data_IF_178981222281
#
_entry.id   IF_178981222281
#
_cell.length_a   1.000
_cell.length_b   1.000
_cell.length_c   1.000
_cell.angle_alpha   90.00
_cell.angle_beta   90.00
_cell.angle_gamma   90.00
#
_symmetry.space_group_name_H-M   'P 1'
#
loop_
_entity.id
_entity.type
_entity.pdbx_description
1 polymer ?
#
# COMPACT_ATOMS: atom_id res chain seq x y z
N UNK A 1 36.69 -3.74 13.09
CA UNK A 1 37.72 -3.33 11.50
C UNK A 1 36.45 -2.21 11.18
N UNK A 2 36.73 -0.56 11.92
CA UNK A 2 35.51 0.26 11.48
C UNK A 2 36.43 0.31 10.00
N UNK A 3 35.20 0.28 9.15
CA UNK A 3 35.91 0.53 7.48
C UNK A 3 35.51 2.03 7.86
N UNK A 4 36.90 2.76 7.62
CA UNK A 4 36.82 4.19 7.63
C UNK A 4 36.47 4.41 6.26
N UNK A 5 35.14 5.41 6.15
CA UNK A 5 35.32 5.93 4.63
C UNK A 5 35.77 6.87 3.92
N UNK A 6 36.96 6.65 3.30
CA UNK A 6 37.61 8.18 2.73
C UNK A 6 36.99 9.42 2.36
N UNK A 7 37.79 10.46 2.26
CA UNK A 7 36.50 11.61 1.76
C UNK A 7 36.09 11.58 0.67
N UNK A 8 37.08 11.09 -0.27
CA UNK A 8 36.27 10.85 -1.97
C UNK A 8 35.40 10.06 -1.77
N UNK A 9 34.99 9.02 -1.16
CA UNK A 9 34.08 7.84 -1.41
C UNK A 9 32.68 8.74 -0.79
N UNK A 10 32.91 9.82 0.36
CA UNK A 10 31.76 10.73 0.93
C UNK A 10 31.83 11.48 -0.05
N UNK A 11 32.28 11.85 -0.85
CA UNK A 11 31.82 13.01 -1.61
C UNK A 11 31.15 12.33 -2.95
N UNK A 12 31.53 11.81 -3.29
CA UNK A 12 31.13 11.15 -4.40
C UNK A 12 29.67 10.29 -3.59
N UNK A 13 29.68 9.81 -2.63
CA UNK A 13 28.41 9.60 -1.87
C UNK A 13 27.16 10.98 -1.89
N UNK A 14 27.97 11.93 -1.55
CA UNK A 14 27.04 13.43 -1.45
C UNK A 14 26.99 13.73 -3.00
N UNK A 15 27.76 13.59 -3.79
CA UNK A 15 27.71 14.07 -5.46
C UNK A 15 26.19 13.31 -6.04
N UNK A 16 26.51 11.73 -5.55
CA UNK A 16 25.71 10.84 -6.21
C UNK A 16 24.32 10.83 -5.42
N UNK A 17 23.93 11.80 -4.25
CA UNK A 17 22.89 11.58 -3.50
C UNK A 17 22.75 10.24 -2.89
N UNK A 18 23.33 9.39 -2.66
CA UNK A 18 23.21 7.95 -2.29
C UNK A 18 23.00 7.46 -0.77
N UNK A 19 21.23 7.57 -0.75
CA UNK A 19 20.72 7.04 0.30
C UNK A 19 21.54 6.11 1.28
N UNK A 20 22.24 5.26 0.64
CA UNK A 20 22.74 4.20 1.34
C UNK A 20 24.02 4.81 2.83
N UNK A 21 24.61 5.91 2.16
CA UNK A 21 25.02 6.70 3.38
C UNK A 21 24.53 7.27 4.17
N UNK A 22 23.17 7.60 4.04
CA UNK A 22 22.84 7.93 5.18
C UNK A 22 22.41 7.45 6.86
N UNK A 23 23.18 8.10 7.45
CA UNK A 23 23.99 8.20 9.27
C UNK A 23 24.87 7.37 9.13
N UNK A 24 25.22 6.85 8.22
CA UNK A 24 27.34 6.69 8.11
C UNK A 24 28.21 7.91 8.15
N UNK A 25 27.71 8.76 7.58
CA UNK A 25 28.09 10.05 8.21
C UNK A 25 27.15 11.52 7.50
N UNK A 26 27.55 12.33 8.18
CA UNK A 26 26.91 13.59 7.74
C UNK A 26 27.85 14.93 7.57
N UNK A 27 27.18 15.75 6.50
CA UNK A 27 28.43 16.97 6.04
C UNK A 27 27.63 18.10 5.84
N UNK A 28 28.77 18.95 6.00
CA UNK A 28 28.83 20.59 6.62
C UNK A 28 29.12 21.62 5.26
N UNK A 29 27.92 22.43 4.69
CA UNK A 29 28.44 23.11 3.89
C UNK A 29 29.13 24.54 4.56
N UNK A 30 29.91 25.10 4.30
CA UNK A 30 30.63 25.91 5.62
C UNK A 30 30.23 27.20 5.37
N UNK A 31 29.81 27.54 4.07
CA UNK A 31 29.64 28.77 3.37
C UNK A 31 28.05 28.92 3.66
N UNK A 32 27.15 27.89 4.12
CA UNK A 32 25.77 28.50 4.11
C UNK A 32 25.69 27.97 5.77
N UNK A 33 26.57 27.26 6.53
CA UNK A 33 26.42 26.63 7.90
C UNK A 33 25.59 26.21 8.43
N UNK A 34 24.91 24.78 7.15
CA UNK A 34 24.39 23.84 7.37
C UNK A 34 24.72 22.75 6.95
N UNK A 35 24.28 21.87 8.08
CA UNK A 35 25.04 20.47 7.32
C UNK A 35 23.51 19.36 6.81
N UNK A 36 24.07 18.30 6.26
CA UNK A 36 23.08 17.93 5.65
C UNK A 36 23.67 16.15 5.82
N UNK A 37 22.50 15.20 5.38
CA UNK A 37 22.64 13.55 5.13
C UNK A 37 23.23 13.85 3.45
N UNK A 38 24.22 12.51 3.31
CA UNK A 38 24.15 12.43 2.08
C UNK A 38 23.09 12.17 1.03
N UNK A 39 22.12 11.55 0.94
CA UNK A 39 21.03 11.78 -0.19
C UNK A 39 20.52 13.44 -0.53
N UNK A 40 20.69 14.16 0.38
CA UNK A 40 20.22 15.64 0.46
C UNK A 40 20.05 16.08 -0.89
N UNK A 41 19.07 16.79 -1.55
CA UNK A 41 18.49 16.88 -2.85
C UNK A 41 18.72 18.51 -2.79
N UNK A 42 20.00 19.03 -1.77
CA UNK A 42 20.22 20.41 -2.04
C UNK A 42 21.64 20.48 -3.46
N UNK A 43 21.76 21.65 -3.85
CA UNK A 43 22.81 21.59 -4.87
C UNK A 43 24.04 21.29 -4.04
N UNK A 44 24.62 20.15 -4.90
CA UNK A 44 25.57 19.71 -4.45
C UNK A 44 27.07 20.88 -4.34
N UNK A 45 27.18 20.87 -2.95
CA UNK A 45 28.75 22.08 -2.55
C UNK A 45 29.77 21.72 -3.49
N UNK A 46 30.57 22.78 -3.41
CA UNK A 46 32.09 22.32 -4.01
C UNK A 46 32.65 21.80 -2.77
N UNK A 47 33.73 20.52 -3.07
CA UNK A 47 34.58 20.04 -2.38
C UNK A 47 35.57 20.82 -1.36
N UNK A 48 35.54 22.22 -1.60
CA UNK A 48 36.48 22.36 -0.56
C UNK A 48 35.52 23.51 0.28
N UNK A 49 34.12 23.25 0.37
CA UNK A 49 33.36 24.20 1.40
C UNK A 49 32.60 23.25 1.83
N UNK A 50 33.09 21.58 2.00
CA UNK A 50 32.75 20.60 2.93
C UNK A 50 33.47 20.37 4.10
N UNK A 51 32.62 20.02 5.03
CA UNK A 51 33.18 19.71 6.54
C UNK A 51 32.45 17.78 6.49
N UNK A 52 32.90 16.76 6.54
CA UNK A 52 32.62 15.69 7.20
C UNK A 52 32.49 15.31 8.42
N UNK A 53 31.36 14.99 9.07
CA UNK A 53 31.32 14.46 10.39
C UNK A 53 29.86 12.65 10.65
N UNK A 54 30.83 12.38 11.91
CA UNK A 54 30.38 11.05 12.03
C UNK A 54 28.79 10.99 12.65
N UNK A 55 28.93 12.45 12.84
CA UNK A 55 26.93 11.99 13.65
C UNK A 55 26.78 13.81 13.54
N UNK A 56 24.97 13.71 13.56
CA UNK A 56 24.78 14.68 13.32
C UNK A 56 24.81 15.50 14.87
N UNK A 57 24.84 15.28 16.23
CA UNK A 57 25.40 15.66 17.13
C UNK A 57 27.01 16.82 17.00
N UNK A 58 27.76 16.40 16.44
CA UNK A 58 28.63 16.48 15.89
C UNK A 58 28.94 17.69 15.02
N UNK A 59 27.87 17.68 13.51
CA UNK A 59 28.29 18.55 13.21
C UNK A 59 27.21 20.33 13.72
N UNK A 60 26.19 19.94 14.67
CA UNK A 60 25.80 21.07 15.75
C UNK A 60 26.36 20.92 16.70
N UNK A 61 27.12 20.88 17.48
CA UNK A 61 28.58 21.58 18.21
C UNK A 61 29.53 21.97 17.74
N UNK A 62 29.79 21.51 16.23
CA UNK A 62 30.47 22.47 15.37
C UNK A 62 29.86 23.99 14.86
N UNK A 63 28.98 24.17 15.17
CA UNK A 63 27.78 25.71 15.08
C UNK A 63 27.53 25.33 13.55
N UNK A 64 26.78 24.59 13.00
CA UNK A 64 26.05 23.69 11.55
C UNK A 64 24.72 23.90 12.14
N UNK A 65 23.78 24.09 11.80
CA UNK A 65 22.72 24.30 11.60
C UNK A 65 21.89 22.76 11.10
N UNK A 66 20.53 21.82 11.06
CA UNK A 66 20.22 21.43 10.39
C UNK A 66 19.79 21.65 9.39
N UNK A 67 19.86 21.33 7.68
CA UNK A 67 19.33 21.27 6.93
C UNK A 67 17.31 20.50 6.98
N UNK A 68 16.92 22.09 6.57
CA UNK A 68 15.01 22.09 6.76
C UNK A 68 14.87 20.89 5.73
N UNK A 69 15.52 20.69 4.17
CA UNK A 69 15.19 19.92 3.37
C UNK A 69 14.75 18.28 3.63
N UNK A 70 16.66 17.77 4.36
CA UNK A 70 17.04 16.64 4.23
C UNK A 70 16.63 16.03 5.81
N UNK A 71 16.34 16.99 6.81
CA UNK A 71 16.02 16.67 8.14
C UNK A 71 17.12 16.09 8.47
N UNK A 72 18.79 16.04 9.06
CA UNK A 72 19.54 15.35 9.34
C UNK A 72 19.64 15.12 10.66
N UNK A 73 18.88 16.28 11.73
CA UNK A 73 19.01 16.27 12.89
C UNK A 73 17.61 14.80 13.39
N UNK A 74 16.85 14.47 12.59
CA UNK A 74 15.84 13.46 12.95
C UNK A 74 16.25 12.15 13.03
N UNK A 75 15.68 11.07 13.68
CA UNK A 75 16.14 9.77 13.65
C UNK A 75 16.19 8.79 12.46
N UNK A 76 16.97 8.37 12.80
CA UNK A 76 17.13 7.26 11.24
C UNK A 76 15.73 6.22 11.30
N UNK A 77 15.33 6.17 10.12
CA UNK A 77 13.69 5.68 10.13
C UNK A 77 12.66 6.15 10.31
N UNK A 78 12.69 7.28 11.46
CA UNK A 78 11.64 8.20 11.74
C UNK A 78 10.85 8.58 10.74
N UNK A 79 9.51 9.22 10.90
CA UNK A 79 8.66 9.86 9.88
C UNK A 79 9.61 11.12 9.46
N UNK A 80 9.99 11.72 9.97
CA UNK A 80 10.90 12.97 9.62
C UNK A 80 12.02 12.87 8.95
N UNK A 81 12.79 11.73 9.20
CA UNK A 81 13.92 11.62 8.07
C UNK A 81 13.11 11.09 7.04
N UNK A 82 12.35 10.71 6.88
CA UNK A 82 11.99 9.87 5.45
C UNK A 82 10.57 10.80 5.21
N UNK A 83 10.44 12.19 5.72
CA UNK A 83 9.30 12.98 4.95
C UNK A 83 9.26 13.32 3.66
N UNK A 84 9.95 13.19 3.22
CA UNK A 84 10.21 13.19 1.46
C UNK A 84 9.30 11.72 1.07
N UNK A 85 10.13 10.73 1.29
CA UNK A 85 9.36 9.70 0.86
C UNK A 85 8.07 9.10 1.14
N UNK A 86 7.77 9.66 2.48
CA UNK A 86 6.63 9.40 3.05
C UNK A 86 5.15 10.30 2.17
N UNK A 87 5.46 11.67 1.82
CA UNK A 87 4.76 12.24 1.35
C UNK A 87 4.66 11.66 -0.29
N UNK A 88 5.84 10.98 -0.97
CA UNK A 88 5.99 10.65 -2.51
C UNK A 88 5.09 9.16 -2.19
N UNK A 89 5.10 8.32 -1.33
CA UNK A 89 4.59 7.39 -0.74
C UNK A 89 2.94 7.54 -0.76
N UNK A 90 2.79 8.81 0.15
CA UNK A 90 1.37 8.85 0.07
C UNK A 90 0.59 8.99 -1.44
N UNK A 91 1.38 10.24 -1.75
CA UNK A 91 0.77 10.71 -3.31
C UNK A 91 0.68 9.64 -4.37
N UNK A 92 1.79 8.67 -4.04
CA UNK A 92 1.45 7.17 -5.11
C UNK A 92 0.05 6.51 -4.86
N UNK A 93 -0.05 6.13 -3.50
CA UNK A 93 -1.43 5.43 -2.88
C UNK A 93 -2.98 6.10 -3.24
N UNK A 94 -2.41 7.83 -3.31
CA UNK A 94 -4.08 8.72 -3.63
C UNK A 94 -4.14 8.62 -4.75
N UNK A 95 -2.83 8.53 -6.62
CA UNK A 95 -3.11 8.67 -7.27
C UNK A 95 -3.30 6.96 -7.86
N UNK A 96 -2.76 5.99 -7.24
CA UNK A 96 -3.31 4.61 -7.28
C UNK A 96 -4.65 4.60 -6.89
N UNK A 97 -5.21 5.27 -6.18
CA UNK A 97 -6.83 5.06 -5.57
C UNK A 97 -7.47 5.88 -6.62
N UNK A 98 -7.14 6.48 -7.67
CA UNK A 98 -7.60 7.41 -8.64
C UNK A 98 -8.06 9.12 -7.90
N UNK A 99 -6.93 9.38 -6.91
CA UNK A 99 -7.89 10.66 -6.65
C UNK A 99 -7.72 11.83 -7.31
N UNK A 100 -6.70 11.41 -8.64
CA UNK A 100 -6.43 12.74 -9.37
C UNK A 100 -7.40 13.02 -10.47
N UNK A 101 -8.06 11.70 -10.48
CA UNK A 101 -8.99 11.69 -11.48
C UNK A 101 -10.37 12.25 -11.14
N UNK A 102 -10.44 12.01 -9.98
CA UNK A 102 -11.79 12.18 -9.02
C UNK A 102 -12.06 13.88 -8.62
N UNK A 103 -10.56 13.93 -8.12
CA UNK A 103 -10.58 15.33 -7.55
C UNK A 103 -9.47 16.79 -8.14
N UNK A 104 -8.70 16.14 -9.01
CA UNK A 104 -6.99 16.63 -9.83
C UNK A 104 -6.07 17.02 -8.63
N UNK A 105 -5.31 17.49 -9.14
CA UNK A 105 -3.92 17.99 -8.46
C UNK A 105 -4.49 18.76 -7.36
N UNK A 106 -5.58 19.82 -7.50
CA UNK A 106 -5.89 20.58 -5.95
C UNK A 106 -6.19 19.34 -4.57
N UNK A 107 -6.88 18.30 -5.45
CA UNK A 107 -7.83 17.39 -4.54
C UNK A 107 -6.44 16.57 -4.23
N UNK A 108 -5.74 15.86 -4.71
CA UNK A 108 -4.45 15.18 -3.98
C UNK A 108 -3.71 16.25 -3.17
N UNK A 109 -3.40 17.68 -3.28
CA UNK A 109 -2.40 18.46 -2.48
C UNK A 109 -3.25 18.71 -1.37
N UNK A 110 -4.39 19.18 -0.97
CA UNK A 110 -5.39 19.55 -0.32
C UNK A 110 -4.99 18.16 0.98
N UNK A 111 -5.60 17.04 0.03
CA UNK A 111 -5.64 15.93 0.78
C UNK A 111 -4.07 15.32 1.55
N UNK A 112 -2.99 16.06 0.90
CA UNK A 112 -1.57 15.53 1.30
C UNK A 112 -1.43 16.99 2.44
N UNK A 113 -2.01 17.98 2.26
CA UNK A 113 -1.67 19.26 3.49
C UNK A 113 -1.04 19.79 3.00
N UNK A 114 -0.43 19.99 1.47
CA UNK A 114 0.94 20.53 1.06
C UNK A 114 0.11 21.40 -0.42
N UNK A 115 0.89 22.29 -0.88
CA UNK A 115 0.36 23.17 -2.32
C UNK A 115 0.51 22.66 -3.21
N UNK A 116 -0.23 22.53 -4.27
CA UNK A 116 -0.16 21.66 -5.58
C UNK A 116 1.37 21.79 -6.17
N UNK A 117 1.79 23.07 -6.56
CA UNK A 117 3.10 23.51 -6.79
C UNK A 117 4.35 22.49 -5.78
N UNK A 118 4.13 22.44 -4.75
CA UNK A 118 4.95 21.53 -3.91
C UNK A 118 4.87 19.83 -4.04
N UNK A 119 3.52 19.35 -4.17
CA UNK A 119 2.94 17.93 -4.95
C UNK A 119 3.89 17.65 -6.40
N UNK A 120 3.91 18.51 -6.75
CA UNK A 120 4.32 18.58 -8.44
C UNK A 120 5.68 18.62 -8.10
N UNK A 121 6.46 19.37 -7.70
CA UNK A 121 7.91 19.45 -7.26
C UNK A 121 8.80 18.46 -6.90
N UNK A 122 8.01 17.90 -5.36
CA UNK A 122 8.46 16.97 -5.04
C UNK A 122 8.46 15.41 -6.33
N UNK A 123 6.82 15.22 -6.50
CA UNK A 123 6.76 14.14 -7.16
C UNK A 123 8.09 14.07 -8.57
N UNK A 124 7.94 15.22 -9.19
CA UNK A 124 9.22 15.32 -10.30
C UNK A 124 10.48 15.48 -10.27
N UNK A 125 11.13 15.61 -8.88
CA UNK A 125 12.50 15.31 -8.01
C UNK A 125 12.29 13.77 -7.93
N UNK A 126 11.45 13.07 -7.04
CA UNK A 126 11.76 11.37 -6.84
C UNK A 126 11.37 10.99 -7.91
N UNK A 127 10.20 11.04 -8.75
CA UNK A 127 9.67 9.71 -9.89
C UNK A 127 10.07 10.24 -11.07
N UNK A 128 10.40 11.49 -11.51
CA UNK A 128 10.88 11.86 -12.79
C UNK A 128 8.87 12.77 -13.12
N UNK A 129 8.21 12.38 -13.07
CA UNK A 129 6.86 13.26 -13.57
C UNK A 129 6.22 13.37 -12.47
N UNK A 130 5.44 14.65 -12.76
CA UNK A 130 4.21 14.85 -11.78
C UNK A 130 3.00 14.23 -11.67
N UNK A 131 1.74 14.97 -10.98
CA UNK A 131 0.91 13.97 -10.70
C UNK A 131 -0.09 13.79 -11.99
N UNK A 132 0.09 14.26 -12.76
CA UNK A 132 -0.69 14.52 -14.04
C UNK A 132 -0.56 13.29 -14.71
N UNK A 133 1.10 13.57 -14.89
CA UNK A 133 1.44 12.36 -15.84
C UNK A 133 1.58 10.93 -15.08
N UNK A 134 1.67 10.94 -13.91
CA UNK A 134 1.67 9.62 -12.92
C UNK A 134 0.10 9.05 -13.36
N UNK A 135 -0.89 10.37 -12.78
CA UNK A 135 -2.16 9.85 -12.91
C UNK A 135 -2.82 9.08 -14.61
N UNK A 136 -2.19 9.82 -15.70
CA UNK A 136 -2.48 8.98 -17.05
C UNK A 136 -1.41 8.12 -17.20
N UNK A 137 -0.18 7.53 -16.70
CA UNK A 137 0.34 6.18 -16.66
C UNK A 137 -0.61 5.37 -16.26
N UNK A 138 -1.24 5.20 -14.97
CA UNK A 138 -2.28 4.82 -14.40
C UNK A 138 -3.54 4.14 -15.27
N UNK A 139 -3.90 5.71 -15.75
CA UNK A 139 -5.35 5.16 -16.77
C UNK A 139 -5.25 4.20 -18.15
N UNK A 140 -3.90 4.74 -18.55
CA UNK A 140 -3.29 3.49 -19.22
C UNK A 140 -2.96 2.15 -19.23
N UNK A 141 -2.85 1.68 -17.70
CA UNK A 141 -2.35 0.86 -17.20
C UNK A 141 -3.97 -0.34 -16.64
N UNK A 142 -4.68 0.80 -16.60
CA UNK A 142 -6.41 0.35 -16.55
C UNK A 142 -6.81 -0.08 -17.56
N UNK A 143 -6.68 1.00 -18.93
CA UNK A 143 -7.25 0.61 -20.53
C UNK A 143 -6.42 -0.85 -20.96
N UNK A 144 -5.75 -0.95 -20.35
CA UNK A 144 -4.83 -2.05 -21.02
C UNK A 144 -5.54 -3.04 -20.27
N UNK A 145 -5.49 -3.53 -19.08
CA UNK A 145 -6.01 -4.48 -18.49
C UNK A 145 -7.58 -4.71 -19.11
N UNK A 146 -8.27 -3.44 -18.98
CA UNK A 146 -9.63 -3.82 -19.22
C UNK A 146 -10.00 -4.10 -21.47
N UNK A 147 -8.68 -3.53 -22.61
CA UNK A 147 -8.75 -4.19 -23.31
C UNK A 147 -8.20 -5.48 -23.35
N UNK A 148 -7.26 -6.13 -22.53
CA UNK A 148 -7.07 -7.81 -22.55
C UNK A 148 -7.70 -8.69 -21.71
N UNK A 149 -8.57 -8.26 -20.66
CA UNK A 149 -9.90 -8.80 -19.95
C UNK A 149 -11.14 -8.71 -20.89
N UNK A 150 -12.00 -7.91 -21.07
CA UNK A 150 -13.18 -7.71 -21.52
C UNK A 150 -13.03 -7.59 -22.91
N UNK A 151 -14.63 -8.00 -23.37
CA UNK A 151 -14.69 -7.49 -24.89
C UNK A 151 -15.60 -6.34 -25.01
N UNK A 152 -15.27 -5.54 -23.55
CA UNK A 152 -16.62 -4.10 -23.87
C UNK A 152 -15.95 -2.96 -25.03
N UNK A 153 -17.22 -2.64 -25.70
CA UNK A 153 -16.17 -1.45 -26.57
C UNK A 153 -15.37 -0.49 -26.21
N UNK A 154 -14.28 -0.19 -27.28
CA UNK A 154 -13.37 0.49 -26.75
C UNK A 154 -13.67 1.97 -26.57
N UNK A 155 -14.54 2.55 -26.60
CA UNK A 155 -15.09 3.59 -26.30
C UNK A 155 -15.70 3.79 -24.90
N UNK A 156 -16.22 2.63 -24.50
CA UNK A 156 -16.48 2.47 -23.11
C UNK A 156 -15.15 2.30 -22.26
N UNK A 157 -14.37 1.72 -21.99
CA UNK A 157 -13.07 1.15 -22.26
C UNK A 157 -12.58 2.33 -21.85
N UNK A 158 -12.22 3.19 -22.65
CA UNK A 158 -11.85 4.73 -22.81
C UNK A 158 -12.39 5.65 -21.56
N UNK A 159 -13.33 5.52 -20.93
CA UNK A 159 -14.31 6.48 -20.06
C UNK A 159 -14.39 5.28 -18.95
N UNK A 160 -14.42 4.46 -18.21
CA UNK A 160 -14.00 3.65 -17.56
C UNK A 160 -12.46 3.06 -17.05
N UNK A 161 -11.71 3.70 -17.65
CA UNK A 161 -10.34 3.86 -17.80
C UNK A 161 -10.30 5.27 -17.23
N UNK A 162 -10.94 6.45 -17.07
CA UNK A 162 -10.90 7.60 -16.72
C UNK A 162 -10.24 8.11 -17.56
N UNK A 163 -10.52 8.78 -18.95
CA UNK A 163 -10.24 9.38 -19.85
C UNK A 163 -11.44 10.23 -20.30
N UNK A 164 -11.13 11.40 -20.37
CA UNK A 164 -11.89 12.64 -20.74
C UNK A 164 -13.21 12.55 -22.04
N UNK A 165 -11.68 11.94 -22.85
CA UNK A 165 -12.27 11.36 -24.25
C UNK A 165 -11.59 10.29 -24.97
N UNK A 166 -12.38 9.62 -26.30
CA UNK A 166 -11.65 8.60 -26.64
C UNK A 166 -10.62 8.94 -27.80
N UNK A 167 -10.35 10.47 -28.36
CA UNK A 167 -9.03 11.17 -28.53
C UNK A 167 -8.08 10.66 -27.86
N UNK A 168 -7.54 11.36 -26.37
CA UNK A 168 -7.26 11.38 -25.22
C UNK A 168 -6.67 10.08 -25.31
N UNK A 169 -7.44 9.14 -24.98
CA UNK A 169 -6.96 7.44 -24.87
C UNK A 169 -6.40 7.42 -25.91
N UNK A 170 -7.42 7.27 -26.96
CA UNK A 170 -5.89 6.43 -28.09
C UNK A 170 -4.60 7.03 -28.32
N UNK A 171 -4.70 8.41 -28.27
CA UNK A 171 -3.16 8.83 -28.18
C UNK A 171 -2.27 8.45 -26.94
N UNK A 172 -2.82 8.40 -25.93
CA UNK A 172 -2.08 7.65 -25.30
C UNK A 172 -1.81 6.25 -24.87
N UNK A 173 -2.85 5.55 -25.60
CA UNK A 173 -2.25 4.14 -25.37
C UNK A 173 -1.34 3.76 -26.55
N UNK A 174 -1.30 4.76 -27.58
CA UNK A 174 -0.44 4.56 -28.78
C UNK A 174 0.70 5.15 -28.15
N UNK A 175 1.15 6.35 -27.35
CA UNK A 175 2.59 7.26 -26.84
C UNK A 175 2.80 5.73 -25.75
N UNK A 176 2.31 5.36 -25.12
CA UNK A 176 2.63 4.26 -23.69
C UNK A 176 3.08 2.79 -24.34
N UNK A 177 1.93 2.74 -25.50
CA UNK A 177 2.32 1.18 -25.48
C UNK A 177 3.09 0.72 -27.19
N UNK A 178 2.94 2.20 -27.80
CA UNK A 178 3.45 2.13 -29.59
C UNK A 178 2.41 1.24 -30.57
N UNK A 179 0.88 0.75 -29.65
CA UNK A 179 0.16 -0.13 -30.62
C UNK A 179 -0.87 1.15 -30.25
N UNK A 180 -2.31 0.78 -31.00
CA UNK A 180 -3.50 1.25 -31.02
C UNK A 180 -4.40 0.31 -30.11
N UNK A 181 -5.63 0.98 -29.67
CA UNK A 181 -5.92 0.20 -28.79
C UNK A 181 -6.62 -1.31 -29.24
N UNK A 182 -7.06 -1.31 -30.07
CA UNK A 182 -7.36 -2.71 -31.38
C UNK A 182 -6.33 -3.45 -31.14
N UNK A 183 -5.08 -2.81 -31.07
CA UNK A 183 -4.21 -4.12 -32.02
C UNK A 183 -3.23 -4.37 -30.50
N UNK A 184 -4.06 -3.75 -29.60
CA UNK A 184 -3.29 -4.18 -28.07
C UNK A 184 -4.28 -5.03 -27.36
N UNK A 185 -5.66 -5.61 -27.90
CA UNK A 185 -7.01 -6.27 -27.66
C UNK A 185 -6.03 -7.72 -28.43
N UNK A 186 -6.01 -7.25 -29.85
CA UNK A 186 -5.76 -8.51 -30.27
C UNK A 186 -4.08 -9.12 -30.15
N UNK A 187 -3.19 -8.13 -29.33
CA UNK A 187 -1.82 -9.00 -29.11
C UNK A 187 -2.51 -9.65 -27.79
N UNK A 188 -3.28 -9.52 -26.72
CA UNK A 188 -4.06 -10.14 -25.52
C UNK A 188 -3.78 -11.98 -25.93
N UNK A 189 -2.61 -12.97 -25.10
CA UNK A 189 -2.87 -14.15 -25.57
C UNK A 189 -4.71 -14.80 -25.09
N UNK A 190 -5.13 -15.53 -25.98
CA UNK A 190 -6.13 -15.97 -25.90
C UNK A 190 -6.38 -16.92 -24.94
N UNK A 191 -7.26 -16.49 -24.20
CA UNK A 191 -7.90 -17.39 -23.13
C UNK A 191 -9.01 -18.51 -23.73
N UNK A 192 -8.69 -19.61 -23.13
CA UNK A 192 -9.35 -20.71 -23.52
C UNK A 192 -10.91 -20.29 -23.95
N UNK A 193 -11.50 -20.91 -24.78
CA UNK A 193 -12.55 -20.40 -25.68
C UNK A 193 -14.23 -20.15 -24.63
N UNK A 194 -14.16 -19.93 -23.79
CA UNK A 194 -15.12 -19.13 -22.51
C UNK A 194 -15.01 -18.01 -22.62
N UNK A 195 -15.92 -17.12 -23.72
CA UNK A 195 -16.49 -15.84 -23.66
C UNK A 195 -16.40 -15.56 -22.32
N UNK A 196 -15.74 -14.26 -21.55
CA UNK A 196 -16.57 -13.72 -20.48
C UNK A 196 -17.92 -13.10 -20.78
N UNK A 197 -19.05 -13.48 -20.13
CA UNK A 197 -20.15 -12.64 -20.70
C UNK A 197 -20.16 -11.60 -19.75
N UNK A 198 -21.12 -10.30 -19.71
CA UNK A 198 -20.83 -9.47 -18.46
C UNK A 198 -21.04 -9.83 -17.02
N UNK A 199 -21.96 -11.16 -17.03
CA UNK A 199 -22.54 -11.65 -15.60
C UNK A 199 -21.20 -12.33 -15.17
N UNK A 200 -20.25 -12.56 -15.92
CA UNK A 200 -18.99 -13.40 -15.41
C UNK A 200 -17.81 -12.68 -14.18
N UNK A 201 -18.33 -11.30 -14.12
CA UNK A 201 -17.39 -10.18 -13.81
C UNK A 201 -15.99 -9.72 -14.45
N UNK A 202 -15.05 -9.02 -14.29
CA UNK A 202 -13.60 -8.80 -15.16
C UNK A 202 -12.69 -9.45 -14.44
N UNK A 203 -12.48 -10.59 -15.14
CA UNK A 203 -11.41 -11.35 -14.39
C UNK A 203 -9.26 -10.55 -14.68
N UNK A 204 -8.79 -10.90 -13.47
CA UNK A 204 -8.02 -10.31 -13.22
C UNK A 204 -6.40 -10.99 -12.68
N UNK A 205 -5.48 -10.75 -12.88
CA UNK A 205 -3.99 -11.17 -12.03
C UNK A 205 -3.85 -10.26 -11.40
N UNK A 206 -3.51 -10.79 -10.44
CA UNK A 206 -2.96 -9.29 -8.98
C UNK A 206 -1.97 -10.02 -8.87
N UNK A 207 -0.73 -9.39 -9.35
CA UNK A 207 0.63 -9.72 -9.11
C UNK A 207 1.57 -9.75 -8.05
N UNK A 208 2.36 -10.52 -7.42
CA UNK A 208 3.09 -10.17 -6.35
C UNK A 208 4.55 -10.48 -6.40
N UNK A 209 5.39 -9.91 -5.70
CA UNK A 209 7.22 -10.53 -5.50
C UNK A 209 7.23 -11.72 -4.69
N UNK A 210 7.88 -12.10 -4.87
CA UNK A 210 8.64 -12.81 -4.60
C UNK A 210 7.64 -14.26 -3.81
N UNK A 211 8.15 -15.19 -2.91
CA UNK A 211 7.09 -16.05 -2.32
C UNK A 211 6.26 -15.56 -1.54
N UNK A 212 4.79 -16.65 -1.67
CA UNK A 212 4.02 -15.60 -1.11
C UNK A 212 2.91 -16.63 -0.21
N UNK A 213 3.16 -16.35 0.76
CA UNK A 213 1.93 -17.78 1.80
C UNK A 213 0.10 -17.42 1.78
N UNK A 214 -0.12 -17.84 0.46
CA UNK A 214 -1.33 -17.63 0.36
C UNK A 214 -2.46 -18.37 1.28
N UNK A 215 -2.03 -19.53 1.96
CA UNK A 215 -3.04 -19.68 3.11
C UNK A 215 -2.83 -19.17 4.66
N UNK A 216 -1.76 -18.34 4.84
CA UNK A 216 -1.85 -18.19 5.96
C UNK A 216 -2.30 -16.35 5.76
N UNK A 217 -2.86 -16.08 4.54
CA UNK A 217 -3.74 -14.98 4.25
C UNK A 217 -4.99 -14.81 4.46
N UNK A 218 -5.29 -16.24 3.56
CA UNK A 218 -6.83 -17.14 3.73
C UNK A 218 -7.14 -17.68 4.87
N UNK A 219 -6.17 -18.03 6.09
CA UNK A 219 -6.74 -18.36 6.94
C UNK A 219 -7.04 -17.19 7.74
N UNK A 220 -6.47 -16.20 7.79
CA UNK A 220 -6.62 -14.49 8.68
C UNK A 220 -8.04 -14.53 8.13
N UNK A 221 -8.39 -13.93 6.97
CA UNK A 221 -9.26 -13.51 6.45
C UNK A 221 -10.79 -14.68 6.44
N UNK A 222 -10.39 -15.72 6.79
CA UNK A 222 -11.88 -16.72 7.09
C UNK A 222 -11.98 -16.41 8.43
N UNK A 223 -10.69 -16.39 9.53
CA UNK A 223 -11.02 -16.28 10.72
C UNK A 223 -11.27 -14.62 10.71
N UNK A 224 -11.34 -13.77 10.41
CA UNK A 224 -12.36 -12.29 10.42
C UNK A 224 -13.43 -12.26 9.57
N UNK A 225 -13.68 -12.74 8.89
CA UNK A 225 -14.65 -12.93 7.77
C UNK A 225 -16.60 -12.61 8.46
N UNK A 226 -16.68 -11.25 8.21
CA UNK A 226 -17.69 -11.11 8.52
C UNK A 226 -19.07 -11.40 7.99
N UNK A 227 -20.03 -12.19 8.34
CA UNK A 227 -21.62 -12.17 7.53
C UNK A 227 -22.41 -11.43 6.88
N UNK A 228 -22.60 -11.85 6.05
CA UNK A 228 -23.11 -10.83 4.98
C UNK A 228 -22.27 -10.18 3.97
N UNK A 229 -21.28 -9.91 4.28
CA UNK A 229 -19.98 -8.96 3.33
C UNK A 229 -18.79 -9.92 3.09
N UNK A 230 -18.45 -10.75 3.85
CA UNK A 230 -17.63 -11.72 3.55
C UNK A 230 -17.68 -12.82 3.45
N UNK A 231 -16.76 -14.11 2.52
CA UNK A 231 -17.08 -15.58 3.23
C UNK A 231 -15.83 -15.99 2.41
N UNK A 232 -15.34 -17.11 3.04
CA UNK A 232 -13.90 -18.01 2.02
C UNK A 232 -14.69 -18.92 2.42
N UNK A 233 -14.53 -19.78 0.95
CA UNK A 233 -14.99 -20.87 0.72
C UNK A 233 -14.72 -21.89 -0.24
N UNK A 234 -14.66 -23.56 -0.27
CA UNK A 234 -13.72 -24.26 -0.71
C UNK A 234 -12.58 -24.93 0.06
N UNK A 235 -11.81 -25.93 -0.44
CA UNK A 235 -10.81 -26.52 0.75
C UNK A 235 -10.02 -25.58 0.77
N UNK A 236 -8.96 -25.92 1.94
CA UNK A 236 -7.26 -25.45 1.79
C UNK A 236 -6.66 -25.84 0.26
N UNK A 237 -6.43 -24.61 -0.05
CA UNK A 237 -5.11 -24.69 -1.11
C UNK A 237 -6.11 -24.04 -2.34
N UNK A 238 -7.43 -23.94 -2.19
CA UNK A 238 -8.10 -24.08 -3.47
C UNK A 238 -9.28 -23.23 -3.09
N UNK A 239 -9.04 -22.22 -1.82
CA UNK A 239 -10.24 -21.34 -1.36
C UNK A 239 -10.66 -20.41 -2.43
N UNK A 240 -11.72 -19.67 -2.22
CA UNK A 240 -11.95 -18.58 -2.64
C UNK A 240 -12.53 -17.62 -1.52
N UNK A 241 -11.96 -16.01 -1.11
CA UNK A 241 -12.15 -15.15 -0.43
C UNK A 241 -13.45 -14.02 -1.30
N UNK A 242 -14.25 -13.85 -1.22
CA UNK A 242 -15.66 -13.33 -1.83
C UNK A 242 -15.70 -11.99 -0.16
N UNK A 243 -15.87 -10.72 -1.32
CA UNK A 243 -16.38 -9.87 -0.30
C UNK A 243 -17.57 -8.66 -1.35
N UNK A 244 -17.64 -7.82 -0.02
CA UNK A 244 -18.14 -6.46 -1.13
C UNK A 244 -17.23 -5.34 -0.75
N UNK A 245 -17.52 -4.71 -1.86
CA UNK A 245 -16.39 -3.27 -1.51
C UNK A 245 -17.89 -1.91 -1.34
N UNK A 246 -17.40 -1.01 -0.93
CA UNK A 246 -18.50 0.46 -1.09
C UNK A 246 -16.75 1.19 -1.71
N UNK A 247 -17.30 1.67 -2.87
CA UNK A 247 -16.42 1.94 -4.12
C UNK A 247 -17.01 3.43 -4.20
N UNK A 248 -15.85 4.54 -4.98
CA UNK A 248 -16.48 5.77 -4.89
C UNK A 248 -17.49 6.23 -6.28
N UNK A 249 -17.68 5.48 -6.72
CA UNK A 249 -19.07 5.42 -8.14
C UNK A 249 -20.06 4.50 -7.69
N UNK A 250 -19.44 3.40 -6.72
CA UNK A 250 -20.57 2.61 -6.96
C UNK A 250 -20.87 1.56 -5.66
N UNK A 251 -20.81 0.06 -6.11
CA UNK A 251 -20.53 -0.58 -5.05
C UNK A 251 -19.84 -1.94 -6.12
N UNK A 252 -18.81 -3.09 -5.53
CA UNK A 252 -18.44 -3.90 -6.29
C UNK A 252 -18.18 -5.25 -5.24
N UNK A 253 -18.19 -6.67 -5.67
CA UNK A 253 -18.06 -7.66 -5.25
C UNK A 253 -17.24 -8.15 -6.36
N UNK A 254 -15.69 -8.61 -4.95
CA UNK A 254 -15.02 -9.24 -5.38
C UNK A 254 -14.52 -10.61 -5.03
N UNK A 255 -14.15 -11.68 -6.26
CA UNK A 255 -13.21 -12.70 -5.31
C UNK A 255 -12.35 -13.10 -5.91
N UNK A 256 -11.42 -13.62 -5.10
CA UNK A 256 -9.85 -13.83 -5.08
C UNK A 256 -9.35 -15.76 -4.70
N UNK A 257 -8.75 -15.73 -5.51
CA UNK A 257 -8.51 -17.45 -5.32
C UNK A 257 -7.32 -17.64 -4.64
N UNK A 258 -7.28 -18.97 -3.82
CA UNK A 258 -6.23 -19.02 -3.01
C UNK A 258 -4.83 -19.72 -3.73
N UNK A 259 -5.04 -20.21 -5.09
CA UNK A 259 -4.55 -20.86 -5.96
C UNK A 259 -3.62 -19.74 -6.43
N UNK A 260 -2.10 -19.63 -6.13
CA UNK A 260 -1.52 -19.01 -6.42
C UNK A 260 -0.19 -19.12 -7.64
N UNK A 261 -0.38 -18.42 -8.76
CA UNK A 261 0.39 -19.53 -9.71
C UNK A 261 2.00 -18.63 -9.89
N UNK A 262 3.16 -19.36 -9.73
CA UNK A 262 4.72 -19.33 -9.46
C UNK A 262 4.69 -18.91 -11.05
N UNK A 263 5.37 -17.72 -11.39
CA UNK A 263 6.22 -17.35 -12.78
C UNK A 263 7.00 -18.47 -12.96
N UNK A 264 7.00 -19.73 -12.41
CA UNK A 264 8.65 -20.38 -12.91
C UNK A 264 7.63 -21.43 -13.61
N UNK A 265 6.69 -21.65 -13.39
CA UNK A 265 5.67 -22.72 -14.16
C UNK A 265 4.96 -22.22 -15.34
N UNK A 266 5.42 -21.27 -16.08
CA UNK A 266 4.57 -20.50 -17.26
C UNK A 266 5.73 -21.07 -18.40
N UNK A 267 4.91 -22.03 -19.49
CA UNK A 267 5.87 -22.46 -20.74
C UNK A 267 6.80 -21.37 -21.57
N UNK A 268 8.13 -21.34 -21.55
CA UNK A 268 9.08 -21.06 -21.93
C UNK A 268 10.34 -20.22 -20.65
N UNK A 269 10.44 -21.25 -19.66
CA UNK A 269 11.14 -20.87 -18.66
C UNK A 269 12.73 -20.88 -18.78
N UNK A 270 13.69 -19.74 -18.75
CA UNK A 270 15.11 -19.50 -18.79
C UNK A 270 15.81 -19.90 -17.68
N UNK A 271 16.76 -20.31 -17.85
CA UNK A 271 17.86 -20.78 -16.52
C UNK A 271 17.68 -20.63 -14.88
N UNK A 272 17.84 -21.92 -14.07
CA UNK A 272 17.83 -21.57 -12.75
C UNK A 272 18.26 -20.54 -11.96
N UNK A 273 18.74 -19.96 -12.37
CA UNK A 273 19.62 -18.71 -11.64
C UNK A 273 19.02 -17.52 -11.27
N UNK A 274 17.91 -17.26 -12.13
CA UNK A 274 16.92 -15.77 -12.33
C UNK A 274 15.76 -16.37 -11.69
N UNK A 275 15.22 -17.55 -11.46
CA UNK A 275 14.01 -18.22 -10.83
C UNK A 275 13.98 -17.76 -9.58
N UNK A 276 15.05 -17.58 -8.90
CA UNK A 276 14.63 -17.21 -7.31
C UNK A 276 13.79 -15.78 -6.99
N UNK A 277 14.10 -14.77 -8.20
CA UNK A 277 13.63 -13.28 -7.78
C UNK A 277 12.24 -13.41 -8.72
N UNK A 278 11.58 -14.59 -9.09
CA UNK A 278 10.43 -14.39 -9.94
C UNK A 278 8.94 -14.48 -8.73
N UNK A 279 8.16 -13.32 -8.97
CA UNK A 279 6.87 -13.12 -8.63
C UNK A 279 5.91 -14.25 -9.05
N UNK A 280 4.78 -14.24 -8.22
CA UNK A 280 3.76 -14.73 -9.31
C UNK A 280 2.28 -14.00 -9.13
N UNK A 281 1.04 -14.33 -8.90
CA UNK A 281 -0.21 -14.06 -9.11
C UNK A 281 -1.40 -14.78 -8.33
N UNK A 282 -1.79 -14.11 -7.77
CA UNK A 282 -3.20 -14.69 -7.45
C UNK A 282 -4.77 -14.09 -8.65
N UNK A 283 -5.25 -15.08 -9.04
CA UNK A 283 -6.26 -15.07 -10.06
C UNK A 283 -7.13 -14.47 -8.99
N UNK A 284 -7.99 -13.03 -9.72
CA UNK A 284 -9.27 -12.59 -9.17
C UNK A 284 -10.49 -12.13 -10.14
N UNK A 285 -11.23 -11.84 -9.97
CA UNK A 285 -12.78 -11.57 -10.32
C UNK A 285 -13.65 -10.44 -9.91
N UNK A 286 -13.45 -9.48 -10.54
CA UNK A 286 -14.35 -8.22 -10.36
C UNK A 286 -15.56 -7.95 -10.41
N UNK A 287 -16.61 -8.06 -9.95
CA UNK A 287 -18.25 -7.17 -10.46
C UNK A 287 -18.39 -6.10 -10.20
N UNK A 288 -18.67 -5.21 -11.10
CA UNK A 288 -18.38 -3.52 -10.52
C UNK A 288 -19.64 -3.02 -10.79
N UNK A 289 -20.31 -2.34 -10.30
CA UNK A 289 -21.83 -1.43 -10.68
C UNK A 289 -21.20 0.00 -11.49
N UNK A 290 -20.03 0.21 -11.65
CA UNK A 290 -19.70 1.46 -12.38
C UNK A 290 -17.91 0.77 -12.34
N UNK A 291 -17.62 0.77 -13.51
CA UNK A 291 -16.03 0.39 -14.15
C UNK A 291 -14.87 1.15 -13.75
N UNK A 292 -15.66 2.67 -13.34
CA UNK A 292 -14.13 4.06 -13.03
C UNK A 292 -13.63 2.95 -11.75
N UNK A 293 -14.26 2.30 -10.99
CA UNK A 293 -14.04 2.23 -9.39
C UNK A 293 -13.21 0.98 -9.75
N UNK A 294 -12.44 0.30 -10.98
CA UNK A 294 -11.73 -0.97 -11.04
C UNK A 294 -10.21 -0.79 -10.68
N UNK A 295 -9.70 0.64 -10.98
CA UNK A 295 -8.75 1.09 -10.62
C UNK A 295 -8.95 1.18 -8.73
N UNK A 296 -9.33 1.59 -8.27
CA UNK A 296 -9.56 2.00 -6.72
C UNK A 296 -10.03 0.49 -5.95
N UNK A 297 -10.65 -0.38 -6.64
CA UNK A 297 -11.12 -2.05 -6.53
C UNK A 297 -9.85 -2.60 -5.93
N UNK A 298 -9.06 -2.71 -7.37
CA UNK A 298 -7.24 -3.52 -7.23
C UNK A 298 -6.76 -2.60 -6.75
N UNK A 299 -6.36 -1.46 -6.26
CA UNK A 299 -5.36 -1.07 -5.54
C UNK A 299 -6.11 -1.51 -3.70
N UNK A 300 -7.62 -1.69 -3.62
CA UNK A 300 -7.69 -2.45 -2.39
C UNK A 300 -7.43 -3.67 -1.72
N UNK A 301 -7.44 -4.42 -3.27
CA UNK A 301 -7.16 -5.78 -3.01
C UNK A 301 -5.74 -5.81 -2.62
N UNK A 302 -4.80 -5.30 -3.79
CA UNK A 302 -3.56 -5.16 -3.18
C UNK A 302 -3.37 -4.57 -2.18
N UNK A 303 -3.69 -3.87 -1.22
CA UNK A 303 -3.80 -3.24 0.36
C UNK A 303 -3.61 -5.08 1.07
N UNK A 304 -5.10 -5.58 0.65
CA UNK A 304 -5.89 -6.54 1.69
C UNK A 304 -4.90 -7.22 1.28
N UNK A 305 -4.17 -8.11 0.32
CA UNK A 305 -3.55 -9.32 0.50
C UNK A 305 -1.79 -8.99 0.48
N UNK A 306 -2.06 -7.49 1.05
CA UNK A 306 -0.36 -7.22 0.84
C UNK A 306 0.63 -7.31 -0.38
N UNK A 307 0.09 -7.22 -1.49
CA UNK A 307 0.87 -7.79 -2.90
C UNK A 307 1.81 -6.71 -3.01
N UNK A 308 2.06 -5.86 -2.44
CA UNK A 308 3.03 -4.81 -2.51
C UNK A 308 4.61 -4.86 -1.70
N UNK A 309 4.59 -6.01 -0.63
CA UNK A 309 5.62 -6.16 -0.26
C UNK A 309 6.44 -7.11 -0.87
N UNK A 310 7.78 -6.56 -0.64
CA UNK A 310 9.26 -6.95 -0.76
C UNK A 310 9.61 -8.54 0.20
N UNK A 311 8.69 -9.32 -0.19
CA UNK A 311 9.01 -10.35 0.95
C UNK A 311 10.86 -10.67 1.56
N UNK A 312 11.63 -10.58 0.16
CA UNK A 312 12.87 -10.80 0.59
C UNK A 312 13.57 -9.73 1.49
N UNK A 313 13.92 -8.55 1.20
CA UNK A 313 13.51 -7.68 2.17
C UNK A 313 13.34 -8.09 3.74
N UNK A 314 12.23 -8.73 3.81
CA UNK A 314 11.55 -8.76 4.95
C UNK A 314 11.77 -10.07 5.36
N UNK A 315 12.49 -11.20 4.89
CA UNK A 315 12.90 -12.25 5.55
C UNK A 315 14.10 -12.18 5.84
N UNK A 316 15.22 -11.39 5.09
CA UNK A 316 16.64 -10.91 5.17
C UNK A 316 16.54 -10.46 6.94
N UNK A 317 16.06 -9.58 7.13
CA UNK A 317 15.86 -8.37 8.18
C UNK A 317 15.30 -9.50 9.38
N UNK A 318 14.33 -10.01 8.97
CA UNK A 318 13.47 -10.73 10.62
C UNK A 318 14.36 -11.84 11.01
N UNK A 319 15.16 -12.73 9.80
CA UNK A 319 15.69 -13.73 10.12
C UNK A 319 17.15 -13.47 10.18
N UNK A 320 17.61 -12.03 10.63
CA UNK A 320 19.04 -11.74 11.35
C UNK A 320 18.20 -12.03 12.76
N UNK A 321 17.58 -12.28 13.17
CA UNK A 321 17.11 -12.24 14.66
C UNK A 321 16.84 -13.86 14.92
N UNK A 322 17.83 -14.10 16.46
CA UNK A 322 17.45 -15.42 16.44
C UNK A 322 16.18 -16.16 17.20
N UNK A 323 15.44 -15.53 17.24
CA UNK A 323 14.25 -15.82 17.78
C UNK A 323 12.73 -15.63 16.58
N UNK A 324 13.43 -14.95 15.54
CA UNK A 324 12.37 -15.27 14.52
C UNK A 324 12.72 -16.14 13.24
N UNK A 325 14.09 -16.14 12.88
CA UNK A 325 14.92 -17.15 12.09
C UNK A 325 14.48 -18.27 11.84
N UNK A 326 13.90 -19.55 12.80
CA UNK A 326 13.31 -20.25 12.70
C UNK A 326 12.36 -20.20 12.02
N UNK A 327 11.17 -19.56 12.34
CA UNK A 327 9.66 -19.03 12.22
C UNK A 327 9.72 -18.30 10.79
N UNK A 328 10.56 -17.58 10.31
CA UNK A 328 10.54 -17.18 8.99
C UNK A 328 11.83 -18.44 8.07
N UNK A 329 12.76 -18.84 8.53
CA UNK A 329 12.71 -20.01 7.48
C UNK A 329 11.62 -21.22 7.24
N UNK A 330 10.94 -21.31 8.32
CA UNK A 330 9.40 -22.15 8.34
C UNK A 330 8.47 -21.63 6.97
N UNK A 331 8.49 -20.37 6.94
CA UNK A 331 7.39 -19.47 6.22
C UNK A 331 7.65 -18.55 5.72
N UNK A 332 9.21 -19.04 4.55
CA UNK A 332 9.44 -17.37 3.86
C UNK A 332 8.02 -16.99 3.05
N UNK A 333 7.83 -15.62 2.80
CA UNK A 333 7.07 -14.85 2.35
C UNK A 333 5.54 -14.64 2.83
N UNK A 334 6.04 -14.45 4.29
CA UNK A 334 4.74 -14.58 5.26
C UNK A 334 3.94 -12.70 4.89
N UNK A 335 3.41 -12.84 4.75
CA UNK A 335 2.67 -11.10 4.61
C UNK A 335 1.49 -10.67 5.94
N UNK A 336 1.59 -9.19 5.61
CA UNK A 336 0.94 -8.53 6.71
C UNK A 336 -0.26 -7.85 6.16
N UNK A 337 -1.70 -8.81 5.74
CA UNK A 337 -2.14 -7.72 5.38
C UNK A 337 -2.97 -6.51 5.88
N UNK A 338 -3.16 -6.02 4.99
CA UNK A 338 -4.15 -4.43 5.51
C UNK A 338 -5.24 -4.13 4.94
N UNK A 339 -6.28 -3.66 5.17
CA UNK A 339 -7.17 -3.54 5.15
C UNK A 339 -7.68 -2.94 3.73
N UNK A 340 -9.23 -3.53 3.27
CA UNK A 340 -10.04 -3.30 1.63
C UNK A 340 -10.79 -1.46 2.31
N UNK A 341 -11.18 -1.57 3.07
CA UNK A 341 -11.50 -0.30 3.36
C UNK A 341 -10.88 -0.13 5.01
N UNK A 342 -10.58 1.05 4.81
CA UNK A 342 -10.04 1.70 6.29
C UNK A 342 -11.23 1.53 7.11
N UNK A 343 -11.86 2.49 6.70
CA UNK A 343 -13.08 2.83 7.79
C UNK A 343 -13.50 1.97 8.25
N UNK A 344 -14.15 1.03 7.61
CA UNK A 344 -14.75 -0.57 8.13
C UNK A 344 -13.37 -1.37 9.02
N UNK A 345 -12.51 -1.29 8.30
CA UNK A 345 -11.42 -2.32 9.53
C UNK A 345 -11.22 -0.99 10.73
N UNK A 346 -11.40 -0.21 11.08
CA UNK A 346 -11.00 0.85 11.98
C UNK A 346 -12.45 0.21 13.12
N UNK A 347 -14.03 0.35 12.36
CA UNK A 347 -14.95 -0.03 13.13
C UNK A 347 -14.69 -1.39 13.73
N UNK A 348 -14.64 -2.39 12.99
CA UNK A 348 -14.20 -4.06 13.09
C UNK A 348 -13.44 -4.05 14.13
N UNK A 349 -12.25 -3.23 14.23
CA UNK A 349 -11.01 -3.84 15.22
C UNK A 349 -11.26 -3.37 16.40
N UNK A 350 -12.79 -2.35 16.60
CA UNK A 350 -12.65 -1.79 18.18
C UNK A 350 -14.39 -2.82 18.33
N UNK A 351 -15.14 -3.05 17.22
CA UNK A 351 -16.52 -3.80 18.22
C UNK A 351 -16.26 -5.83 18.04
N UNK A 352 -15.12 -5.85 17.03
CA UNK A 352 -14.79 -7.28 17.01
C UNK A 352 -15.57 -7.80 15.87
N UNK A 353 -15.31 -8.98 15.25
CA UNK A 353 -16.17 -9.90 14.70
C UNK A 353 -17.72 -9.67 14.92
N UNK A 354 -18.26 -10.41 16.22
CA UNK A 354 -19.87 -10.42 16.17
C UNK A 354 -20.03 -8.98 16.16
N UNK A 355 -19.48 -7.58 16.91
CA UNK A 355 -20.18 -6.59 16.56
C UNK A 355 -19.93 -6.32 15.67
N UNK A 356 -19.10 -6.55 14.71
CA UNK A 356 -19.25 -5.96 13.50
C UNK A 356 -20.52 -6.52 12.23
N UNK A 357 -20.83 -8.05 12.64
CA UNK A 357 -21.87 -8.90 12.25
C UNK A 357 -23.30 -7.91 12.65
N UNK A 358 -23.44 -7.27 13.77
CA UNK A 358 -24.38 -6.88 14.08
C UNK A 358 -24.33 -5.47 13.83
N UNK A 359 -23.71 -4.75 13.62
CA UNK A 359 -23.73 -3.48 12.96
C UNK A 359 -24.29 -4.01 11.54
N UNK A 360 -24.09 -5.12 10.38
CA UNK A 360 -24.20 -5.06 9.37
C UNK A 360 -25.38 -5.34 9.43
N UNK A 361 -26.07 -5.81 9.99
CA UNK A 361 -27.38 -6.76 10.29
C UNK A 361 -28.46 -5.45 10.81
N UNK A 362 -27.98 -4.36 11.29
CA UNK A 362 -28.57 -3.14 11.81
C UNK A 362 -28.60 -1.90 10.49
N UNK A 363 -27.57 -2.08 10.12
CA UNK A 363 -27.30 -0.99 9.27
C UNK A 363 -26.73 -1.18 7.99
N UNK A 364 -26.35 -1.78 7.56
CA UNK A 364 -26.05 -2.42 6.46
C UNK A 364 -26.55 -2.01 5.29
N UNK A 365 -26.41 -1.53 4.42
CA UNK A 365 -26.91 -1.68 3.07
C UNK A 365 -27.18 -2.92 2.39
N UNK A 366 -28.07 -3.03 1.77
CA UNK A 366 -28.51 -4.26 0.98
C UNK A 366 -28.06 -4.51 -0.52
N UNK A 367 -27.27 -5.57 -0.82
CA UNK A 367 -27.40 -4.87 -1.89
C UNK A 367 -28.81 -5.47 -2.99
N UNK A 368 -28.84 -5.08 -4.25
CA UNK A 368 -29.46 -4.79 -5.42
C UNK A 368 -29.48 -6.49 -5.51
N UNK A 369 -28.23 -7.39 -6.06
CA UNK A 369 -28.27 -9.02 -6.14
C UNK A 369 -27.67 -9.61 -5.09
N UNK A 370 -27.95 -9.94 -4.20
CA UNK A 370 -27.58 -11.36 -3.17
C UNK A 370 -26.61 -11.93 -4.17
N UNK A 371 -25.29 -12.62 -3.88
CA UNK A 371 -23.83 -13.07 -4.59
C UNK A 371 -23.71 -14.13 -3.19
N UNK A 372 -24.31 -15.24 -3.35
CA UNK A 372 -23.89 -16.17 -2.28
C UNK A 372 -24.46 -15.60 -0.78
N UNK A 373 -23.77 -16.04 -0.03
CA UNK A 373 -23.57 -15.35 1.11
C UNK A 373 -23.52 -13.95 1.78
N UNK A 374 -23.09 -12.99 0.81
CA UNK A 374 -22.87 -11.72 0.51
C UNK A 374 -24.63 -11.04 0.09
N UNK A 375 -24.92 -10.44 0.87
CA UNK A 375 -26.04 -9.70 1.14
C UNK A 375 -25.99 -8.02 1.25
N UNK A 376 -25.23 -7.94 1.88
CA UNK A 376 -25.01 -6.14 2.70
C UNK A 376 -23.67 -5.71 1.76
N UNK A 377 -23.39 -4.28 2.39
CA UNK A 377 -22.22 -3.95 2.14
C UNK A 377 -21.92 -3.37 3.74
N UNK A 378 -21.24 -3.09 4.26
CA UNK A 378 -20.60 -2.35 5.52
C UNK A 378 -21.27 -0.97 5.72
N UNK A 379 -22.07 -0.61 6.58
CA UNK A 379 -22.17 0.52 6.77
C UNK A 379 -21.55 1.58 6.65
N UNK A 380 -21.82 2.76 6.06
CA UNK A 380 -20.90 3.97 6.37
C UNK A 380 -20.51 4.49 7.63
N UNK A 381 -19.28 5.33 7.70
CA UNK A 381 -19.48 5.91 9.39
C UNK A 381 -20.86 7.18 9.40
N UNK A 382 -21.10 7.56 8.63
CA UNK A 382 -22.20 8.37 8.40
C UNK A 382 -23.30 7.91 9.04
N UNK A 383 -23.95 6.51 8.72
CA UNK A 383 -24.89 5.82 9.05
C UNK A 383 -25.01 5.44 10.85
N UNK A 384 -23.38 4.94 11.23
CA UNK A 384 -22.89 4.86 12.47
C UNK A 384 -22.56 6.04 12.91
N UNK A 385 -22.44 6.90 13.47
CA UNK A 385 -22.10 8.14 13.91
C UNK A 385 -23.13 8.56 15.11
N UNK A 386 -24.30 7.84 15.23
CA UNK A 386 -25.86 7.92 16.11
C UNK A 386 -25.42 6.53 17.08
N UNK A 387 -24.34 5.68 17.00
CA UNK A 387 -24.52 4.68 17.95
C UNK A 387 -23.67 5.28 19.19
N UNK A 388 -24.15 4.67 20.41
CA UNK A 388 -23.46 4.97 21.88
C UNK A 388 -21.79 5.17 22.22
N UNK A 389 -21.38 5.55 22.75
CA UNK A 389 -19.66 4.90 23.32
C UNK A 389 -19.14 5.23 22.47
N UNK A 390 -17.97 4.86 22.48
CA UNK A 390 -16.68 4.99 21.36
C UNK A 390 -17.20 4.53 20.50
N UNK A 391 -17.50 3.37 19.36
CA UNK A 391 -18.26 3.09 18.36
C UNK A 391 -18.93 4.43 17.55
N UNK A 392 -19.54 5.04 18.13
CA UNK A 392 -20.23 6.31 17.69
C UNK A 392 -19.36 7.54 17.50
N UNK A 393 -18.55 7.83 18.41
CA UNK A 393 -17.55 8.55 18.41
C UNK A 393 -16.56 7.93 17.17
N UNK A 394 -16.27 7.18 17.48
CA UNK A 394 -15.25 7.17 16.14
C UNK A 394 -16.07 6.98 14.53
N UNK A 395 -17.10 6.41 14.61
CA UNK A 395 -17.74 6.55 13.21
C UNK A 395 -18.13 8.21 13.10
N UNK A 396 -18.57 9.16 14.23
CA UNK A 396 -18.49 10.71 13.64
C UNK A 396 -17.29 11.02 13.18
N UNK A 397 -15.94 11.12 13.82
CA UNK A 397 -14.50 11.79 13.72
C UNK A 397 -14.40 11.23 12.44
N UNK A 398 -14.51 9.80 12.04
CA UNK A 398 -14.79 9.44 10.48
C UNK A 398 -15.14 10.01 9.52
N UNK A 399 -17.13 10.22 9.71
CA UNK A 399 -17.54 11.16 9.40
C UNK A 399 -17.97 12.59 8.60
N UNK A 400 -17.25 13.22 9.57
CA UNK A 400 -16.67 14.65 9.13
C UNK A 400 -15.80 15.16 9.10
N UNK A 401 -14.13 13.65 9.04
CA UNK A 401 -13.18 13.80 8.34
C UNK A 401 -12.30 14.51 9.37
N UNK A 402 -12.35 14.37 10.47
CA UNK A 402 -11.33 15.04 11.81
C UNK A 402 -10.69 14.30 12.14
N UNK A 403 -10.83 12.32 11.73
CA UNK A 403 -10.25 12.08 11.52
C UNK A 403 -9.60 10.84 10.08
N UNK A 404 -8.70 10.52 9.54
CA UNK A 404 -8.37 10.48 8.29
C UNK A 404 -7.85 8.68 8.35
N UNK A 405 -8.42 7.78 7.54
CA UNK A 405 -7.89 6.71 7.59
C UNK A 405 -7.13 6.40 5.68
N UNK A 406 -7.46 6.96 5.04
CA UNK A 406 -7.50 6.68 3.44
C UNK A 406 -6.22 6.44 3.22
N UNK A 407 -5.38 6.44 2.05
CA UNK A 407 -4.32 5.76 1.16
C UNK A 407 -3.18 7.01 1.45
N UNK A 408 -3.46 8.31 1.71
CA UNK A 408 -2.96 9.49 2.05
C UNK A 408 -2.57 10.06 2.93
N UNK A 409 -3.37 9.29 4.39
CA UNK A 409 -3.67 9.86 5.88
C UNK A 409 -2.41 9.85 6.29
N UNK A 410 -1.90 11.02 7.04
CA UNK A 410 -0.42 10.82 7.90
C UNK A 410 -0.93 10.01 9.18
N UNK A 411 0.03 8.63 9.14
CA UNK A 411 -0.13 7.58 10.16
C UNK A 411 -0.08 8.23 11.28
N UNK A 412 0.95 9.65 11.79
CA UNK A 412 1.28 9.91 13.37
C UNK A 412 -0.02 10.85 13.77
N UNK A 413 -0.51 12.06 12.65
CA UNK A 413 -1.46 12.55 12.83
C UNK A 413 -2.84 11.02 12.89
N UNK A 414 -2.79 10.52 12.20
CA UNK A 414 -3.59 9.34 12.59
C UNK A 414 -4.29 9.01 14.03
N UNK A 415 -2.82 8.09 14.46
CA UNK A 415 -2.66 8.11 15.57
C UNK A 415 -3.11 8.77 16.39
N UNK A 416 -2.36 9.97 16.58
CA UNK A 416 -2.53 11.20 17.82
C UNK A 416 -4.41 11.16 17.80
N UNK A 417 -5.01 11.07 16.68
CA UNK A 417 -6.51 10.97 16.78
C UNK A 417 -7.32 10.18 17.15
N UNK A 418 -6.78 8.60 16.72
CA UNK A 418 -7.25 7.87 17.18
C UNK A 418 -7.19 7.76 19.16
N UNK A 419 -6.03 8.08 19.35
CA UNK A 419 -5.75 8.32 20.54
C UNK A 419 -6.14 9.21 22.04
N UNK A 420 -7.27 10.24 20.97
CA UNK A 420 -7.71 11.10 21.70
C UNK A 420 -9.48 10.81 21.57
N UNK A 421 -9.90 9.77 20.98
CA UNK A 421 -11.02 8.89 21.45
C UNK A 421 -11.28 8.33 22.51
N UNK A 422 -11.94 8.82 23.40
CA UNK A 422 -12.52 8.27 24.58
C UNK A 422 -12.83 6.74 24.45
N UNK A 423 -12.30 5.77 25.05
CA UNK A 423 -12.83 4.06 25.12
C UNK A 423 -11.77 3.59 23.87
N UNK A 424 -11.05 4.43 23.31
CA UNK A 424 -10.17 3.47 22.73
C UNK A 424 -9.10 2.73 22.66
N UNK A 425 -8.59 1.75 23.16
CA UNK A 425 -7.22 1.30 23.70
C UNK A 425 -6.46 1.00 23.27
N UNK A 426 -5.21 1.33 23.47
CA UNK A 426 -3.50 1.34 22.53
C UNK A 426 -3.90 0.08 21.94
N UNK A 427 -4.12 -1.08 22.27
CA UNK A 427 -3.85 -2.15 21.22
C UNK A 427 -4.28 -2.00 19.84
N UNK A 428 -5.96 -1.83 19.65
CA UNK A 428 -6.58 -0.86 18.87
C UNK A 428 -6.55 -0.08 17.96
N UNK A 429 -5.79 0.57 18.53
CA UNK A 429 -5.28 1.78 17.73
C UNK A 429 -3.87 1.36 17.21
N UNK A 430 -2.90 0.42 17.54
CA UNK A 430 -1.73 0.11 17.09
C UNK A 430 -2.30 -1.10 16.08
N UNK A 431 -3.41 -1.55 16.44
CA UNK A 431 -4.22 -2.48 14.93
C UNK A 431 -4.71 -1.88 13.78
N UNK A 432 -5.41 -0.34 13.97
CA UNK A 432 -5.82 0.31 13.21
C UNK A 432 -4.20 0.62 11.87
N UNK A 433 -3.54 1.27 12.86
CA UNK A 433 -2.17 1.80 12.33
C UNK A 433 -1.63 0.74 11.55
N UNK A 434 -1.81 -0.25 12.12
CA UNK A 434 -1.00 -1.79 10.99
C UNK A 434 -2.02 -1.79 9.91
N UNK A 435 -3.16 -1.97 10.02
CA UNK A 435 -4.01 -2.81 8.85
C UNK A 435 -4.78 -1.58 8.13
N UNK A 436 -5.15 -0.83 8.82
CA UNK A 436 -6.27 0.26 8.23
C UNK A 436 -5.20 1.28 7.29
N UNK A 437 -4.07 1.90 8.02
CA UNK A 437 -3.04 2.77 7.24
C UNK A 437 -1.71 2.13 6.39
N UNK A 438 -2.10 0.93 6.85
CA UNK A 438 -1.19 -0.19 6.41
C UNK A 438 0.66 0.31 6.94
N UNK A 439 1.12 0.40 8.00
CA UNK A 439 2.13 1.01 8.43
C UNK A 439 3.14 -0.54 9.08
N UNK A 440 4.18 -1.13 8.09
CA UNK A 440 4.93 -2.36 7.97
C UNK A 440 5.67 -2.10 9.36
N UNK A 441 5.72 -1.33 10.64
CA UNK A 441 6.24 -0.98 11.57
C UNK A 441 6.02 -1.36 12.59
N UNK A 442 4.50 -1.51 13.08
CA UNK A 442 3.76 -0.98 14.39
C UNK A 442 3.93 -2.06 15.33
N UNK A 443 4.58 -1.69 16.52
CA UNK A 443 4.71 -2.36 17.45
C UNK A 443 3.17 -2.71 18.30
N UNK A 444 2.81 -3.97 19.28
CA UNK A 444 1.97 -4.12 19.98
C UNK A 444 2.22 -3.62 21.45
N UNK A 445 1.70 -3.03 22.28
CA UNK A 445 2.10 -3.03 23.91
C UNK A 445 1.91 -3.92 24.27
N UNK A 446 3.23 -4.07 25.42
CA UNK A 446 3.56 -5.18 26.04
C UNK A 446 4.72 -5.67 25.20
N UNK A 447 5.18 -5.93 24.10
CA UNK A 447 6.39 -6.25 23.68
C UNK A 447 7.72 -5.69 24.36
N UNK A 448 9.12 -6.32 24.76
CA UNK A 448 9.86 -5.55 25.03
C UNK A 448 10.66 -4.69 23.61
N UNK A 449 10.83 -3.52 24.63
CA UNK A 449 11.49 -2.26 23.23
C UNK A 449 12.77 -2.79 22.99
N UNK A 450 13.90 -3.12 23.66
CA UNK A 450 14.94 -3.59 23.02
C UNK A 450 14.73 -4.41 22.16
N UNK A 451 14.03 -5.49 22.29
CA UNK A 451 13.50 -7.06 21.07
C UNK A 451 12.87 -6.33 19.68
N UNK A 452 12.09 -5.61 20.16
CA UNK A 452 11.04 -5.24 18.65
C UNK A 452 11.85 -3.78 17.85
N UNK A 453 12.69 -3.34 18.16
CA UNK A 453 13.58 -2.37 17.70
C UNK A 453 14.93 -2.68 16.55
N UNK A 454 14.96 -4.12 17.50
CA UNK A 454 16.01 -4.99 15.87
C UNK A 454 14.95 -5.11 14.77
N UNK A 455 13.99 -5.52 15.15
CA UNK A 455 12.89 -5.98 13.99
C UNK A 455 12.54 -4.56 12.77
N UNK A 456 12.74 -3.63 13.30
CA UNK A 456 12.61 -2.11 12.00
C UNK A 456 13.39 -2.58 11.02
N UNK A 457 12.18 -2.22 9.64
CA UNK A 457 11.07 -1.25 9.94
C UNK A 457 10.10 -2.49 9.91
N UNK A 458 10.38 -3.75 9.68
CA UNK A 458 9.11 -5.00 9.43
C UNK A 458 8.41 -5.54 10.74
N UNK A 459 8.46 -4.69 12.05
CA UNK A 459 8.06 -4.62 12.82
C UNK A 459 5.90 -5.76 13.03
N UNK A 460 5.27 -5.34 12.14
CA UNK A 460 4.18 -5.28 12.09
C UNK A 460 4.17 -7.11 11.19
N UNK A 461 5.28 -7.54 10.62
CA UNK A 461 5.38 -8.59 9.83
C UNK A 461 6.21 -9.62 10.95
N UNK A 462 7.08 -9.28 12.00
CA UNK A 462 7.85 -9.62 12.86
C UNK A 462 6.62 -10.44 13.96
N UNK A 463 5.57 -9.68 14.36
CA UNK A 463 3.76 -9.81 15.02
C UNK A 463 3.46 -11.04 13.94
N UNK A 464 3.58 -10.86 13.11
CA UNK A 464 2.52 -11.91 12.15
C UNK A 464 3.50 -12.78 12.16
N UNK A 465 4.58 -13.42 11.91
CA UNK A 465 5.35 -14.81 12.43
C UNK A 465 5.27 -15.37 14.05
N UNK A 466 5.11 -14.40 14.90
CA UNK A 466 5.07 -14.84 16.24
C UNK A 466 3.45 -14.79 16.73
N UNK A 467 2.51 -14.73 16.00
CA UNK A 467 1.05 -14.99 16.20
C UNK A 467 0.68 -15.92 15.60
N UNK A 468 1.38 -16.33 14.61
CA UNK A 468 1.02 -17.77 14.24
C UNK A 468 0.87 -18.71 15.00
N UNK A 469 -0.29 -20.11 14.48
CA UNK A 469 -0.12 -20.95 14.90
C UNK A 469 -0.54 -21.97 14.23
N UNK A 470 0.32 -22.89 14.29
CA UNK A 470 -0.01 -24.46 13.47
C UNK A 470 -1.27 -24.54 13.11
N UNK A 471 -2.10 -25.06 12.01
CA UNK A 471 -3.45 -25.78 11.83
C UNK A 471 -3.12 -26.36 12.93
N UNK A 472 -3.91 -26.94 14.12
CA UNK A 472 -4.35 -28.19 14.77
C UNK A 472 -4.50 -29.66 13.75
N UNK A 473 -3.42 -30.21 13.56
CA UNK A 473 -3.53 -31.98 12.95
C UNK A 473 -4.80 -32.27 13.09
N UNK A 474 -5.36 -32.42 11.61
CA UNK A 474 -7.00 -33.06 12.00
C UNK A 474 -6.50 -34.69 11.19
#
# INVERSE_FOLDING_TARGET
>A
MVHVIDEETRYEAVRSRDARFDGEFFFAVRTTGIYCRPSCPAVTPKRTNVRYYATAAAAQTSGFRACRRCRPDAVPGSADWNVRADVVGRAMRMIGDGVVDREGVPGLAVRLGYSARQVQRQLTAELGAGPVALARAQRAHTARVLLQTTDLPVTEIAFAAGFASVRQFNDTIKTVYALTPTALRAAAPRRGTARPTPAAGIPLRLAHRGPYRADAVFDLLADEAVTGIEEVGGERGARTYRRTLRLPYGTGIVAVEEAHHDSATAPGGGSSTEAVHRGGWLDARLHLTDLRDLTTAVQRLRRLFDLDADPYAVDERLGADPRLAPLVAARPGLRSPGAADPDEFAMRALVGRAGAARLVARYGKVLDAACGTLTHLFPAPADLAAEPGTPGALAAALADGSLRLDAGADRDDAEAALRALPGLDARTVALIRMRALGDPDVALPGEPEAAVDAWRPWRSYALRHLAWRPPADS
#
